data_IF_617963399535
#
_entry.id   IF_617963399535
#
_cell.length_a   1.000
_cell.length_b   1.000
_cell.length_c   1.000
_cell.angle_alpha   90.00
_cell.angle_beta   90.00
_cell.angle_gamma   90.00
#
_symmetry.space_group_name_H-M   'P 1'
#
loop_
_entity.id
_entity.type
_entity.pdbx_description
1 polymer ?
#
# COMPACT_ATOMS: atom_id res chain seq x y z
N UNK A 1 -5.85 17.18 -4.76
CA UNK A 1 -4.38 16.72 -5.09
C UNK A 1 -3.67 17.19 -3.50
N UNK A 2 -2.77 16.55 -2.84
CA UNK A 2 -2.42 16.95 -1.96
C UNK A 2 -1.48 18.18 -2.14
N UNK A 3 -1.50 19.37 -2.17
CA UNK A 3 -1.11 20.71 -1.91
C UNK A 3 0.47 20.56 -1.39
N UNK A 4 0.87 19.81 -0.46
CA UNK A 4 2.47 20.32 -0.35
C UNK A 4 3.46 19.36 -1.00
N UNK A 5 2.96 18.42 -1.78
CA UNK A 5 4.41 18.20 -2.68
C UNK A 5 4.78 19.17 -3.76
N UNK A 6 6.13 18.69 -4.37
CA UNK A 6 6.58 19.82 -5.13
C UNK A 6 5.79 18.99 -6.72
N UNK A 7 5.58 19.42 -7.74
CA UNK A 7 5.26 19.36 -8.68
C UNK A 7 5.75 17.50 -9.26
N UNK A 8 6.87 17.51 -9.07
CA UNK A 8 7.80 16.10 -9.68
C UNK A 8 7.01 15.40 -8.78
N UNK A 9 6.64 15.38 -7.47
CA UNK A 9 6.91 14.59 -6.99
C UNK A 9 5.43 14.34 -7.20
N UNK A 10 4.38 15.41 -7.31
CA UNK A 10 2.86 15.22 -7.46
C UNK A 10 2.97 13.98 -8.61
N UNK A 11 4.26 14.78 -9.68
CA UNK A 11 3.69 13.73 -10.86
C UNK A 11 4.21 12.16 -10.76
N UNK A 12 5.11 11.87 -10.28
CA UNK A 12 5.79 10.44 -9.78
C UNK A 12 4.16 9.88 -8.76
N UNK A 13 3.42 10.68 -8.09
CA UNK A 13 2.64 9.90 -6.82
C UNK A 13 1.57 9.74 -8.17
N UNK A 14 1.24 10.38 -9.16
CA UNK A 14 -0.06 10.08 -10.09
C UNK A 14 0.24 9.28 -11.10
N UNK A 15 1.30 9.11 -11.61
CA UNK A 15 1.96 7.90 -12.14
C UNK A 15 1.69 6.65 -11.62
N UNK A 16 2.68 6.59 -10.28
CA UNK A 16 2.47 5.34 -9.88
C UNK A 16 0.82 5.14 -9.28
N UNK A 17 0.08 5.59 -9.45
CA UNK A 17 -1.58 5.12 -9.32
C UNK A 17 -2.27 5.01 -10.32
N UNK A 18 -1.77 5.13 -11.36
CA UNK A 18 -2.27 4.62 -12.83
C UNK A 18 -2.64 3.39 -13.21
N UNK A 19 -1.26 1.82 -12.77
CA UNK A 19 -1.34 0.96 -13.18
C UNK A 19 -2.46 0.42 -12.13
N UNK A 20 -2.57 0.70 -10.71
CA UNK A 20 -3.78 0.34 -10.13
C UNK A 20 -5.51 0.64 -10.52
N UNK A 21 -5.87 1.99 -11.20
CA UNK A 21 -6.49 2.26 -11.48
C UNK A 21 -7.22 1.70 -13.01
N UNK A 22 -5.64 0.95 -13.53
CA UNK A 22 -6.06 0.66 -14.90
C UNK A 22 -6.94 -0.67 -14.57
N UNK A 23 -5.94 -1.87 -13.56
CA UNK A 23 -6.15 -2.58 -13.02
C UNK A 23 -7.45 -2.91 -12.46
N UNK A 24 -7.96 -1.85 -11.94
CA UNK A 24 -9.52 -1.87 -11.54
C UNK A 24 -10.40 -1.66 -12.46
N UNK A 25 -10.27 -1.44 -13.75
CA UNK A 25 -11.38 -1.32 -14.70
C UNK A 25 -11.60 0.03 -14.88
N UNK A 26 -10.97 1.24 -14.36
CA UNK A 26 -11.05 2.43 -14.65
C UNK A 26 -10.32 3.08 -15.95
N UNK A 27 -10.89 4.00 -16.86
CA UNK A 27 -10.11 4.41 -18.09
C UNK A 27 -9.56 5.80 -17.14
N UNK A 28 -8.52 5.78 -17.29
CA UNK A 28 -7.02 7.15 -16.57
C UNK A 28 -6.51 7.84 -17.62
N UNK A 29 -7.37 9.25 -17.99
CA UNK A 29 -6.90 10.37 -18.93
C UNK A 29 -5.73 10.90 -18.28
N UNK A 30 -4.32 11.27 -18.81
CA UNK A 30 -3.27 11.95 -18.14
C UNK A 30 -2.59 12.72 -19.24
N UNK A 31 -2.24 14.04 -18.67
CA UNK A 31 -1.78 14.93 -19.73
C UNK A 31 -0.32 14.64 -19.73
N UNK A 32 0.55 14.22 -21.04
CA UNK A 32 1.47 13.99 -21.26
C UNK A 32 2.59 14.73 -20.78
N UNK A 33 2.39 15.71 -19.93
CA UNK A 33 3.34 16.23 -18.68
C UNK A 33 3.37 15.65 -17.56
N UNK A 34 2.51 15.20 -16.79
CA UNK A 34 2.29 14.21 -16.30
C UNK A 34 2.53 13.18 -15.89
N UNK A 35 2.85 12.41 -17.05
CA UNK A 35 2.91 11.00 -16.92
C UNK A 35 4.76 11.06 -16.99
N UNK A 36 5.28 9.77 -15.83
CA UNK A 36 6.52 9.43 -16.02
C UNK A 36 6.79 8.35 -16.15
N UNK A 37 7.27 7.66 -17.74
CA UNK A 37 7.05 6.37 -18.04
C UNK A 37 8.00 5.75 -16.98
N UNK A 38 9.46 6.00 -16.20
CA UNK A 38 9.80 5.18 -15.73
C UNK A 38 9.65 5.22 -14.12
N UNK A 39 8.59 6.04 -14.05
CA UNK A 39 7.86 5.59 -12.66
C UNK A 39 6.66 4.55 -12.91
N UNK A 40 5.78 4.84 -13.98
CA UNK A 40 4.86 3.70 -14.43
C UNK A 40 5.70 2.34 -14.42
N UNK A 41 6.90 1.52 -15.18
CA UNK A 41 7.41 0.56 -15.38
C UNK A 41 7.61 0.70 -13.55
N UNK A 42 8.24 1.36 -13.05
CA UNK A 42 8.33 0.16 -11.89
C UNK A 42 6.98 0.16 -10.65
N UNK A 43 5.97 1.22 -11.10
CA UNK A 43 4.64 0.98 -9.93
C UNK A 43 4.22 -0.52 -10.77
N UNK A 44 4.70 -0.94 -11.87
CA UNK A 44 3.80 -2.27 -12.52
C UNK A 44 4.73 -3.11 -12.14
N UNK A 45 5.49 -2.84 -12.03
CA UNK A 45 6.77 -3.88 -11.59
C UNK A 45 6.30 -4.28 -9.82
N UNK A 46 6.65 -3.17 -9.07
CA UNK A 46 5.53 -3.08 -7.41
C UNK A 46 4.46 -4.19 -7.35
N UNK A 47 3.24 -3.60 -8.57
CA UNK A 47 2.17 -4.89 -8.58
C UNK A 47 2.21 -5.95 -8.72
N UNK A 48 2.78 -6.48 -9.67
CA UNK A 48 3.15 -7.65 -9.85
C UNK A 48 3.99 -8.44 -8.98
N UNK A 49 5.00 -7.96 -8.03
CA UNK A 49 5.90 -8.35 -7.31
C UNK A 49 4.77 -8.71 -5.55
N UNK A 50 4.17 -7.67 -5.45
CA UNK A 50 2.94 -7.46 -4.64
C UNK A 50 1.93 -8.65 -4.46
N UNK A 51 1.90 -8.71 -6.37
CA UNK A 51 0.53 -9.96 -6.10
C UNK A 51 1.13 -11.56 -6.13
N UNK A 52 2.78 -11.49 -6.67
CA UNK A 52 2.89 -12.78 -6.57
C UNK A 52 3.29 -12.98 -4.97
N UNK A 53 3.69 -11.92 -4.12
CA UNK A 53 3.58 -12.54 -2.90
C UNK A 53 2.60 -12.07 -1.89
N UNK A 54 1.85 -14.08 -1.54
CA UNK A 54 0.73 -14.35 -0.95
C UNK A 54 0.90 -12.70 0.55
N UNK A 55 0.02 -11.82 0.27
CA UNK A 55 -0.26 -11.37 1.93
C UNK A 55 0.84 -12.11 2.87
N UNK A 56 1.34 -11.98 3.04
CA UNK A 56 1.95 -12.73 4.17
C UNK A 56 1.62 -11.94 5.80
N UNK A 57 0.76 -12.98 6.46
CA UNK A 57 -0.18 -12.67 7.36
C UNK A 57 0.77 -11.53 8.12
N UNK A 58 -0.61 -10.52 7.79
CA UNK A 58 0.00 -9.11 9.43
C UNK A 58 -0.44 -10.39 10.37
N UNK A 59 0.53 -10.44 10.99
CA UNK A 59 0.61 -10.97 12.77
C UNK A 59 -0.21 -10.37 13.12
N UNK A 60 -1.53 -10.81 13.72
CA UNK A 60 -2.42 -10.84 14.54
C UNK A 60 -1.47 -9.85 15.49
N UNK A 61 -2.04 -8.71 16.13
CA UNK A 61 -1.90 -8.19 17.62
C UNK A 61 -2.14 -9.40 18.70
N UNK A 62 -0.70 -9.28 18.92
CA UNK A 62 -0.67 -10.04 20.28
C UNK A 62 -1.58 -9.97 21.33
N UNK A 63 -2.98 -11.18 21.24
CA UNK A 63 -4.07 -10.68 22.40
C UNK A 63 -3.21 -10.56 23.71
N UNK A 64 -4.05 -9.83 24.47
CA UNK A 64 -3.42 -9.04 25.86
C UNK A 64 -3.50 -10.45 26.40
N UNK A 65 -2.28 -10.33 27.89
CA UNK A 65 -1.98 -11.67 28.64
C UNK A 65 -3.40 -11.68 29.91
N UNK A 66 -3.69 -12.66 29.23
CA UNK A 66 -4.91 -13.22 30.37
C UNK A 66 -4.15 -13.51 31.61
N UNK A 67 -4.47 -12.49 32.87
CA UNK A 67 -4.20 -12.74 33.88
C UNK A 67 -4.19 -14.19 34.46
N UNK A 68 -3.40 -14.80 34.67
CA UNK A 68 -3.59 -16.53 35.42
C UNK A 68 -4.47 -16.16 37.30
N UNK A 69 -5.34 -16.67 36.98
CA UNK A 69 -6.45 -16.49 38.14
C UNK A 69 -5.60 -16.98 39.16
N UNK A 70 -5.21 -16.26 40.30
CA UNK A 70 -4.58 -16.79 41.13
C UNK A 70 -5.09 -17.94 41.86
N UNK A 71 -4.86 -18.77 41.84
CA UNK A 71 -5.60 -20.62 43.04
C UNK A 71 -5.03 -20.02 44.49
N UNK A 72 -6.43 -20.56 44.96
CA UNK A 72 -6.55 -20.59 46.35
C UNK A 72 -5.44 -21.09 47.04
N UNK A 73 -4.63 -20.98 48.84
CA UNK A 73 -4.03 -21.33 49.27
C UNK A 73 -3.93 -20.14 50.67
N UNK A 74 -4.94 -20.07 51.53
CA UNK A 74 -4.61 -21.54 52.49
C UNK A 74 -3.77 -19.80 53.81
N UNK A 75 -3.99 -20.31 55.31
CA UNK A 75 -4.70 -21.69 56.21
C UNK A 75 -6.25 -20.97 56.44
#
# INVERSE_FOLDING_TARGET
MPEHLGADEQKRLATRAIPALLLAGYEVNCAPDVFEEATYRQAVHDIRTRAARPAAQHPAPAGSPSRPAQARRGP
#
